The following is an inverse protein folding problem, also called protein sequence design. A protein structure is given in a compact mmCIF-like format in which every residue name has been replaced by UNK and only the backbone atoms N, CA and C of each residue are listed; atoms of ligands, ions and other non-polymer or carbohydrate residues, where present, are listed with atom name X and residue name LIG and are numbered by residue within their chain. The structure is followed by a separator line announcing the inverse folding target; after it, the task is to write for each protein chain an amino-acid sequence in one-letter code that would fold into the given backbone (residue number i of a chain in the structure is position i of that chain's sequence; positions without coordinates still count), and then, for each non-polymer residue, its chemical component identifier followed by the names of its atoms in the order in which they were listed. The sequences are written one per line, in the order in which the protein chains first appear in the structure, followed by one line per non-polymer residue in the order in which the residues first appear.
data_IF_728392972407
#
_entry.id   IF_728392972407
#
_cell.length_a   1.000
_cell.length_b   1.000
_cell.length_c   1.000
_cell.angle_alpha   90.00
_cell.angle_beta   90.00
_cell.angle_gamma   90.00
#
_symmetry.space_group_name_H-M   'P 1'
#
loop_
_entity.id
_entity.type
_entity.pdbx_description
1 polymer ?
#
# COMPACT_ATOMS: atom_id res chain seq x y z
N UNK A 1 -0.83 2.97 -28.79
CA UNK A 1 -1.15 3.80 -28.08
C UNK A 1 -0.04 4.60 -27.52
N UNK A 2 0.00 6.12 -27.63
CA UNK A 2 0.78 6.48 -27.06
C UNK A 2 0.45 7.18 -25.85
N UNK A 3 1.44 8.11 -24.54
CA UNK A 3 0.28 8.50 -23.14
C UNK A 3 -0.15 9.12 -23.82
N UNK A 4 -0.11 10.25 -24.72
CA UNK A 4 -0.48 11.72 -25.17
C UNK A 4 -1.78 11.31 -25.86
N UNK A 5 -2.00 10.42 -26.71
CA UNK A 5 -3.17 9.87 -27.27
C UNK A 5 -4.08 9.38 -26.14
N UNK A 6 -3.40 8.31 -25.66
CA UNK A 6 -4.36 8.27 -23.93
C UNK A 6 -4.80 9.13 -23.36
N UNK A 7 -4.56 10.44 -22.59
CA UNK A 7 -4.43 11.05 -21.73
C UNK A 7 -5.30 12.07 -23.23
N UNK A 8 -5.71 12.50 -24.48
CA UNK A 8 -6.73 12.86 -24.96
C UNK A 8 -7.86 12.32 -25.12
N UNK A 9 -7.64 10.95 -24.80
CA UNK A 9 -9.02 9.90 -25.35
C UNK A 9 -9.56 10.37 -23.50
N UNK A 10 -8.80 9.88 -22.12
CA UNK A 10 -9.20 10.00 -20.95
C UNK A 10 -10.13 11.36 -21.04
N UNK A 11 -9.84 12.44 -21.15
CA UNK A 11 -10.11 13.92 -21.43
C UNK A 11 -11.24 14.26 -22.10
N UNK A 12 -11.44 13.78 -23.10
CA UNK A 12 -12.64 13.99 -24.03
C UNK A 12 -13.70 12.86 -23.22
N UNK A 13 -13.70 11.82 -22.67
CA UNK A 13 -14.05 11.00 -22.35
C UNK A 13 -15.39 11.58 -21.15
N UNK A 14 -14.01 12.05 -19.65
CA UNK A 14 -14.62 12.82 -18.86
C UNK A 14 -15.56 13.67 -19.38
N UNK A 15 -15.51 14.68 -20.20
CA UNK A 15 -16.08 15.93 -20.66
C UNK A 15 -17.43 14.96 -21.30
N UNK A 16 -17.54 14.03 -21.94
CA UNK A 16 -18.51 13.95 -22.79
C UNK A 16 -19.75 12.50 -21.95
N UNK A 17 -19.11 11.41 -21.54
CA UNK A 17 -19.58 10.52 -20.87
C UNK A 17 -19.10 10.46 -19.34
N UNK A 18 -18.79 11.38 -18.64
CA UNK A 18 -18.53 11.24 -17.08
C UNK A 18 -19.18 12.55 -16.66
N UNK A 19 -19.69 13.53 -17.65
CA UNK A 19 -20.42 14.84 -17.34
C UNK A 19 -19.70 15.85 -16.06
N UNK A 20 -17.87 15.67 -16.54
CA UNK A 20 -16.63 16.21 -15.75
C UNK A 20 -15.94 17.53 -16.45
N UNK A 21 -16.97 18.37 -17.40
CA UNK A 21 -16.57 19.59 -18.05
C UNK A 21 -16.14 20.52 -16.82
N UNK A 22 -17.01 21.10 -16.24
CA UNK A 22 -16.36 21.81 -15.47
C UNK A 22 -15.29 21.47 -14.81
N UNK A 23 -14.90 20.79 -14.21
CA UNK A 23 -14.03 19.80 -12.71
C UNK A 23 -12.66 20.14 -14.25
N UNK A 24 -12.67 19.10 -15.47
CA UNK A 24 -11.32 19.17 -16.08
C UNK A 24 -11.06 20.89 -16.38
N UNK A 25 -11.88 21.68 -17.17
CA UNK A 25 -11.70 23.34 -17.07
C UNK A 25 -10.72 23.65 -15.27
N UNK A 26 -11.47 23.20 -14.73
CA UNK A 26 -10.80 23.80 -13.23
C UNK A 26 -9.50 23.09 -13.44
N UNK A 27 -8.98 22.03 -13.63
CA UNK A 27 -7.94 20.93 -13.29
C UNK A 27 -7.13 21.71 -14.34
N UNK A 28 -7.20 22.18 -15.96
CA UNK A 28 -6.55 22.59 -16.62
C UNK A 28 -6.09 24.24 -16.31
N UNK A 29 -7.43 25.20 -15.74
CA UNK A 29 -7.18 26.42 -14.60
C UNK A 29 -6.07 26.90 -13.98
N UNK A 30 -6.75 25.52 -12.97
CA UNK A 30 -5.84 25.76 -11.89
C UNK A 30 -5.16 24.42 -11.06
N UNK A 31 -5.26 23.34 -11.73
CA UNK A 31 -4.84 22.26 -11.12
C UNK A 31 -2.88 22.45 -11.58
N UNK A 32 -1.79 21.92 -10.27
CA UNK A 32 -0.62 22.12 -10.20
C UNK A 32 -0.01 20.72 -9.25
N UNK A 33 0.61 19.83 -10.23
CA UNK A 33 1.05 19.07 -9.99
C UNK A 33 2.67 18.81 -10.56
N UNK A 34 3.57 17.87 -9.07
CA UNK A 34 5.10 18.26 -9.36
C UNK A 34 5.12 16.83 -9.27
N UNK A 35 6.20 16.64 -10.16
CA UNK A 35 6.92 14.95 -10.28
C UNK A 35 8.22 15.10 -9.79
N UNK A 36 8.45 14.04 -8.95
CA UNK A 36 9.83 14.02 -8.51
C UNK A 36 10.27 12.48 -8.91
N UNK A 37 11.03 12.42 -10.01
CA UNK A 37 11.64 11.15 -10.96
C UNK A 37 12.25 10.57 -10.03
N UNK A 38 11.76 9.20 -9.97
CA UNK A 38 13.42 8.33 -8.89
C UNK A 38 13.67 8.03 -10.06
N UNK A 39 14.70 6.94 -9.03
CA UNK A 39 15.66 5.74 -10.10
C UNK A 39 15.21 5.13 -10.97
N UNK A 40 14.28 4.26 -10.78
CA UNK A 40 13.49 3.08 -11.41
C UNK A 40 12.12 3.79 -12.44
N UNK A 41 11.16 4.47 -11.73
CA UNK A 41 10.12 5.08 -12.24
C UNK A 41 10.38 6.56 -12.58
N UNK A 42 9.76 7.14 -13.91
CA UNK A 42 9.78 8.12 -14.27
C UNK A 42 8.55 8.78 -14.25
N UNK A 43 8.16 9.47 -14.05
CA UNK A 43 6.65 9.75 -13.54
C UNK A 43 6.13 11.02 -14.62
N UNK A 44 7.69 11.83 -15.21
CA UNK A 44 7.39 12.95 -15.77
C UNK A 44 6.63 12.08 -16.92
N UNK A 45 7.10 10.88 -18.06
CA UNK A 45 6.03 10.34 -18.98
C UNK A 45 4.85 10.16 -18.91
N UNK A 46 4.11 10.12 -17.57
CA UNK A 46 2.93 10.35 -17.00
C UNK A 46 2.36 11.90 -17.01
N UNK A 47 2.61 12.81 -16.10
CA UNK A 47 2.18 13.65 -15.70
C UNK A 47 2.42 14.81 -17.08
N UNK A 48 3.42 14.78 -18.13
CA UNK A 48 3.49 15.61 -19.27
C UNK A 48 2.39 16.05 -20.10
N UNK A 49 1.66 14.30 -20.04
CA UNK A 49 0.39 14.56 -21.11
C UNK A 49 -0.83 14.76 -19.92
N UNK A 50 -0.97 15.13 -18.45
CA UNK A 50 -1.88 15.27 -17.88
C UNK A 50 -2.36 16.69 -17.86
N UNK A 51 -3.61 16.69 -18.27
CA UNK A 51 -4.70 18.36 -18.32
C UNK A 51 -4.36 18.94 -17.03
N UNK A 52 -3.15 19.76 -16.74
CA UNK A 52 -3.15 20.93 -15.68
C UNK A 52 -2.61 21.77 -16.44
N UNK A 53 -2.51 23.15 -14.99
CA UNK A 53 -1.84 24.43 -15.39
C UNK A 53 -0.59 24.33 -15.21
N UNK A 54 -0.19 24.17 -14.28
CA UNK A 54 1.27 23.34 -13.59
C UNK A 54 1.99 22.21 -13.68
N UNK A 55 2.97 22.03 -14.60
CA UNK A 55 3.36 20.07 -14.65
C UNK A 55 5.06 20.09 -14.54
N UNK A 56 5.28 20.08 -13.06
CA UNK A 56 7.02 20.80 -12.80
C UNK A 56 7.71 18.98 -12.83
N UNK A 57 8.68 19.05 -13.23
CA UNK A 57 9.45 18.02 -13.16
C UNK A 57 10.99 18.28 -12.48
N UNK A 58 11.34 17.45 -11.35
CA UNK A 58 12.43 17.45 -10.30
C UNK A 58 13.17 16.32 -10.18
N UNK A 59 14.29 16.20 -9.78
CA UNK A 59 14.90 15.01 -9.76
C UNK A 59 14.74 14.64 -7.96
N UNK A 60 14.98 13.69 -7.39
CA UNK A 60 15.06 13.21 -6.04
C UNK A 60 15.94 14.22 -4.66
N UNK A 61 16.87 14.77 -5.74
CA UNK A 61 17.76 15.61 -4.65
C UNK A 61 17.78 16.76 -4.45
N UNK A 62 16.77 17.32 -5.77
CA UNK A 62 16.37 18.85 -5.93
C UNK A 62 15.40 19.02 -4.86
N UNK A 63 14.41 17.97 -4.57
CA UNK A 63 12.97 18.85 -3.71
C UNK A 63 13.60 19.67 -2.25
N UNK A 64 14.76 19.95 -2.17
CA UNK A 64 14.77 20.90 -1.02
C UNK A 64 14.19 22.02 -1.72
N UNK A 65 15.13 22.41 -3.12
CA UNK A 65 14.63 23.80 -3.63
C UNK A 65 13.37 24.09 -3.70
N UNK A 66 12.73 23.10 -4.12
CA UNK A 66 11.49 22.94 -4.70
C UNK A 66 10.30 24.19 -3.69
N UNK A 67 9.63 24.74 -3.74
CA UNK A 67 8.54 25.25 -2.99
C UNK A 67 7.35 24.25 -3.10
N UNK A 68 7.27 23.42 -2.12
CA UNK A 68 6.14 22.35 -2.25
C UNK A 68 4.59 22.94 -2.42
N UNK A 69 4.42 23.75 -1.41
CA UNK A 69 3.21 24.67 -1.28
C UNK A 69 2.52 25.26 -2.39
N UNK A 70 3.13 25.36 -3.36
CA UNK A 70 2.88 25.97 -4.57
C UNK A 70 1.80 24.52 -5.79
N UNK A 71 2.05 22.92 -4.95
CA UNK A 71 1.42 22.24 -5.50
C UNK A 71 -0.12 21.59 -5.13
N UNK A 72 -0.84 21.12 -5.68
CA UNK A 72 -1.88 20.62 -5.11
C UNK A 72 -1.68 18.88 -5.12
N UNK A 73 -0.77 18.52 -6.07
CA UNK A 73 0.01 17.06 -6.16
C UNK A 73 1.34 17.13 -6.04
N UNK A 74 1.86 16.33 -4.74
CA UNK A 74 3.25 15.61 -5.43
C UNK A 74 3.27 14.15 -5.57
N UNK A 75 3.79 13.86 -7.11
CA UNK A 75 4.20 12.10 -7.39
C UNK A 75 5.25 12.35 -6.77
N UNK A 76 5.83 10.95 -5.81
CA UNK A 76 7.24 10.66 -5.63
C UNK A 76 7.16 9.37 -6.68
N UNK A 77 8.45 9.14 -7.45
CA UNK A 77 8.31 8.12 -7.78
C UNK A 77 9.53 7.05 -7.42
N UNK A 78 9.48 5.95 -7.62
CA UNK A 78 10.35 4.95 -7.62
C UNK A 78 11.97 5.02 -7.42
N UNK A 79 12.44 5.19 -6.56
CA UNK A 79 12.20 4.47 -4.90
C UNK A 79 12.22 5.47 -3.90
N UNK A 80 12.42 6.88 -4.64
CA UNK A 80 12.60 7.76 -3.77
C UNK A 80 13.50 7.87 -2.62
N UNK A 81 14.61 7.04 -2.75
CA UNK A 81 15.79 6.79 -1.39
C UNK A 81 17.00 8.29 -1.77
N UNK A 82 17.10 8.60 -2.91
CA UNK A 82 17.42 9.46 -3.23
C UNK A 82 17.33 11.05 -2.68
N UNK A 83 16.26 10.74 -2.06
CA UNK A 83 15.65 12.02 -1.52
C UNK A 83 16.22 12.35 0.28
N UNK A 84 17.01 13.81 0.43
CA UNK A 84 17.62 13.73 1.46
C UNK A 84 16.54 13.66 2.71
N UNK A 85 16.98 12.97 3.65
CA UNK A 85 16.26 12.89 5.12
C UNK A 85 15.73 14.33 5.60
N UNK A 86 16.80 15.45 5.20
CA UNK A 86 16.63 16.82 5.59
C UNK A 86 15.00 17.27 5.30
N UNK A 87 14.93 16.61 3.94
CA UNK A 87 13.40 17.09 3.47
C UNK A 87 12.47 16.15 3.76
N UNK A 88 12.03 15.54 4.46
CA UNK A 88 11.37 14.84 5.47
C UNK A 88 9.88 15.38 5.71
N UNK A 89 10.69 16.88 7.21
CA UNK A 89 10.34 17.70 7.52
C UNK A 89 8.82 18.04 5.94
N UNK A 90 9.73 18.86 5.14
CA UNK A 90 9.29 19.82 4.29
C UNK A 90 8.01 18.90 3.42
N UNK A 91 7.85 17.20 2.88
CA UNK A 91 7.39 16.64 2.36
C UNK A 91 5.50 16.39 3.47
N UNK A 92 6.48 16.27 4.78
CA UNK A 92 5.62 16.04 6.12
C UNK A 92 4.44 16.96 5.57
N UNK A 93 5.06 18.38 5.85
CA UNK A 93 4.50 19.63 6.01
C UNK A 93 3.54 19.56 5.31
N UNK A 94 3.92 19.53 3.79
CA UNK A 94 3.32 19.94 2.65
C UNK A 94 1.54 18.63 2.67
N UNK A 95 1.88 17.16 3.13
CA UNK A 95 1.23 17.06 3.30
C UNK A 95 -0.19 17.66 4.78
N UNK A 96 0.49 17.85 5.62
CA UNK A 96 -0.14 18.19 6.88
C UNK A 96 -1.03 19.65 6.70
N UNK A 97 -0.66 20.21 5.57
CA UNK A 97 -1.03 21.26 5.39
C UNK A 97 -1.79 21.36 3.63
N UNK A 98 -2.69 20.19 3.28
CA UNK A 98 -3.55 19.99 2.85
C UNK A 98 -2.92 19.43 1.47
N UNK A 99 -2.06 19.26 1.20
CA UNK A 99 -1.00 19.01 -0.14
C UNK A 99 -1.53 17.22 -0.18
N UNK A 100 -1.56 16.92 -1.81
CA UNK A 100 -1.41 15.36 -1.59
C UNK A 100 0.21 14.39 -2.27
N UNK A 101 0.11 13.41 -1.63
CA UNK A 101 1.60 13.20 -1.84
C UNK A 101 0.85 11.61 -2.25
N UNK A 102 1.34 11.11 -3.87
CA UNK A 102 1.30 10.12 -4.42
C UNK A 102 2.77 9.45 -4.50
N UNK A 103 2.89 8.02 -3.87
CA UNK A 103 3.97 7.42 -3.83
C UNK A 103 3.77 6.23 -4.87
N UNK A 104 5.22 5.43 -5.05
CA UNK A 104 4.95 4.05 -5.66
C UNK A 104 6.19 3.16 -5.41
N UNK A 105 5.49 2.03 -5.33
CA UNK A 105 6.31 0.90 -5.20
C UNK A 105 7.40 0.92 -3.64
N UNK A 106 8.99 1.21 -4.05
CA UNK A 106 9.81 0.69 -2.73
C UNK A 106 9.49 2.42 -2.07
N UNK A 107 9.07 3.22 -2.47
CA UNK A 107 8.64 4.34 -1.89
C UNK A 107 7.89 4.36 -0.76
N UNK A 108 7.13 3.29 -0.34
CA UNK A 108 6.72 2.29 0.78
C UNK A 108 7.44 2.68 1.78
N UNK A 109 8.85 1.85 1.46
CA UNK A 109 9.79 1.95 2.16
C UNK A 109 10.64 3.29 2.42
N UNK A 110 11.24 3.53 2.08
CA UNK A 110 12.29 4.94 1.43
C UNK A 110 11.43 6.54 2.21
N UNK A 111 10.14 6.59 2.45
CA UNK A 111 9.43 7.67 2.03
C UNK A 111 8.05 7.35 3.11
N UNK A 112 7.33 6.77 3.04
CA UNK A 112 6.00 6.12 3.70
C UNK A 112 6.49 6.00 5.35
N UNK A 113 7.08 4.49 5.50
CA UNK A 113 7.80 4.16 6.69
C UNK A 113 8.51 5.40 7.56
N UNK A 114 9.23 6.02 6.89
CA UNK A 114 9.87 7.07 7.10
C UNK A 114 9.17 8.90 7.54
N UNK A 115 8.33 9.14 7.23
CA UNK A 115 6.95 10.23 7.13
C UNK A 115 5.79 10.03 7.72
N UNK A 116 5.47 8.94 7.57
CA UNK A 116 4.34 8.68 7.76
C UNK A 116 4.26 7.23 8.35
N UNK A 117 4.86 7.01 9.71
CA UNK A 117 4.34 5.77 10.39
C UNK A 117 3.58 4.97 11.03
N UNK A 118 3.26 4.04 11.19
CA UNK A 118 1.83 3.66 11.79
C UNK A 118 0.90 3.52 10.90
N UNK A 119 0.97 3.61 9.32
CA UNK A 119 -0.37 3.45 8.27
C UNK A 119 -0.50 2.42 7.37
N UNK A 120 0.72 2.69 6.60
CA UNK A 120 1.45 1.27 5.81
C UNK A 120 3.02 0.83 5.91
N UNK A 121 3.15 0.10 5.73
CA UNK A 121 4.49 -0.60 5.82
C UNK A 121 4.71 -1.80 4.49
N UNK A 122 5.90 -1.72 4.03
CA UNK A 122 6.57 -3.15 3.52
C UNK A 122 6.37 -4.48 4.19
N UNK A 123 5.24 -5.42 3.67
CA UNK A 123 5.60 -6.63 4.50
C UNK A 123 6.52 -7.74 4.48
N UNK A 124 8.04 -6.93 3.73
CA UNK A 124 9.35 -7.90 4.11
C UNK A 124 9.55 -9.19 2.68
N UNK A 125 8.20 -9.03 2.01
CA UNK A 125 8.07 -9.93 0.75
C UNK A 125 8.35 -9.23 -0.75
N UNK A 126 9.03 -9.78 -2.02
CA UNK A 126 8.95 -8.95 -3.26
C UNK A 126 8.34 -9.74 -3.91
N UNK A 127 7.61 -9.26 -4.97
CA UNK A 127 7.25 -9.81 -5.89
C UNK A 127 8.20 -10.33 -7.20
N UNK A 128 7.43 -11.08 -8.36
CA UNK A 128 8.07 -11.41 -9.31
C UNK A 128 7.25 -10.36 -10.41
N UNK A 129 8.35 -10.94 -11.30
CA UNK A 129 7.53 -10.27 -12.53
C UNK A 129 5.84 -11.05 -12.69
N UNK A 130 5.01 -9.87 -12.32
CA UNK A 130 3.41 -10.88 -12.74
C UNK A 130 2.76 -9.61 -13.48
N UNK A 131 2.02 -10.22 -13.94
CA UNK A 131 0.69 -9.82 -14.54
C UNK A 131 -0.53 -10.57 -13.56
N UNK A 132 -1.77 -9.70 -12.39
CA UNK A 132 -2.13 -10.04 -11.53
C UNK A 132 -3.79 -9.24 -12.12
N UNK A 133 -5.16 -10.77 -11.65
CA UNK A 133 -6.22 -9.74 -11.22
C UNK A 133 -6.57 -8.82 -10.27
N UNK A 134 -6.98 -7.94 -10.44
CA UNK A 134 -7.51 -7.06 -9.20
C UNK A 134 -8.71 -6.67 -9.76
N UNK A 135 -9.24 -6.49 -8.11
CA UNK A 135 -10.93 -6.30 -7.87
C UNK A 135 -10.86 -4.60 -7.20
N UNK A 136 -11.32 -3.96 -7.81
CA UNK A 136 -11.95 -2.42 -6.98
C UNK A 136 -12.75 -2.89 -5.75
N UNK A 137 -11.81 -2.73 -4.52
CA UNK A 137 -12.89 -2.62 -3.17
C UNK A 137 -13.65 -1.47 -2.99
N UNK A 138 -13.52 -0.46 -3.03
CA UNK A 138 -14.70 0.65 -2.95
C UNK A 138 -14.64 1.39 -4.30
N UNK A 139 -15.87 0.82 -5.50
CA UNK A 139 -16.40 1.50 -6.22
C UNK A 139 -16.53 2.80 -6.54
N UNK A 140 -17.61 3.41 -5.46
CA UNK A 140 -18.07 4.40 -5.17
C UNK A 140 -16.64 5.59 -4.72
N UNK A 141 -15.58 5.23 -4.68
CA UNK A 141 -14.00 5.89 -5.06
C UNK A 141 -14.39 6.75 -5.89
N UNK A 142 -13.92 8.28 -5.33
CA UNK A 142 -13.86 9.07 -6.67
C UNK A 142 -12.70 9.17 -7.35
N UNK A 143 -11.71 8.38 -6.83
CA UNK A 143 -10.55 7.66 -7.71
C UNK A 143 -10.62 7.15 -9.01
N UNK A 144 -11.55 6.13 -8.74
CA UNK A 144 -12.05 4.68 -9.36
C UNK A 144 -13.19 5.06 -10.22
N UNK A 145 -14.02 6.82 -10.23
CA UNK A 145 -14.77 6.19 -11.49
C UNK A 145 -14.26 6.64 -12.77
N UNK A 146 -15.48 5.68 -13.22
CA UNK A 146 -15.15 5.33 -14.31
C UNK A 146 -14.03 4.18 -15.00
N UNK A 147 -13.00 4.10 -14.03
CA UNK A 147 -12.27 2.71 -14.27
C UNK A 147 -12.91 1.63 -14.60
N UNK A 148 -13.86 1.03 -14.09
CA UNK A 148 -14.96 0.36 -14.43
C UNK A 148 -15.41 0.00 -15.85
N UNK A 149 -16.40 0.90 -15.67
CA UNK A 149 -16.91 1.55 -17.04
C UNK A 149 -16.49 1.38 -18.04
N UNK A 150 -15.40 2.32 -18.18
CA UNK A 150 -14.26 2.42 -19.46
C UNK A 150 -13.48 1.54 -19.32
N UNK A 151 -12.98 -0.09 -18.71
CA UNK A 151 -12.77 -1.00 -19.02
C UNK A 151 -13.80 -2.21 -19.79
N UNK A 152 -15.09 -1.97 -18.90
CA UNK A 152 -15.83 -2.73 -19.76
C UNK A 152 -16.21 -2.90 -21.53
N UNK A 153 -16.22 -1.23 -21.69
CA UNK A 153 -16.59 -0.05 -23.14
C UNK A 153 -16.03 -0.61 -24.13
N UNK A 154 -13.99 -0.68 -23.80
CA UNK A 154 -13.64 -0.74 -24.96
C UNK A 154 -14.14 -2.06 -25.89
N UNK A 155 -13.40 -1.78 -26.90
CA UNK A 155 -13.99 -2.69 -28.23
C UNK A 155 -13.24 -4.26 -28.06
N UNK A 156 -11.90 -3.96 -27.57
CA UNK A 156 -11.19 -4.85 -27.32
C UNK A 156 -11.60 -6.06 -26.13
N UNK A 157 -12.58 -5.60 -25.76
CA UNK A 157 -13.12 -6.52 -24.46
C UNK A 157 -14.21 -7.53 -24.91
N UNK A 158 -14.81 -7.40 -26.19
CA UNK A 158 -15.13 -8.58 -26.94
C UNK A 158 -14.66 -9.88 -26.92
N UNK A 159 -14.01 -10.32 -27.01
CA UNK A 159 -12.65 -11.20 -27.04
C UNK A 159 -12.22 -12.13 -25.66
N UNK A 160 -12.11 -11.49 -24.52
CA UNK A 160 -10.95 -11.21 -23.76
C UNK A 160 -12.24 -11.94 -22.40
N UNK A 161 -13.66 -11.61 -22.54
CA UNK A 161 -14.56 -11.33 -21.54
C UNK A 161 -15.11 -13.16 -21.29
N UNK A 162 -14.60 -14.26 -21.96
CA UNK A 162 -15.24 -15.47 -21.65
C UNK A 162 -15.01 -15.66 -20.44
N UNK A 163 -14.23 -15.60 -19.42
CA UNK A 163 -13.55 -16.09 -18.16
C UNK A 163 -13.38 -14.66 -17.26
N UNK A 164 -13.33 -13.77 -17.20
CA UNK A 164 -13.02 -12.72 -16.04
C UNK A 164 -14.33 -12.35 -15.53
N UNK A 165 -14.59 -12.53 -13.91
CA UNK A 165 -15.64 -11.28 -13.20
C UNK A 165 -15.54 -10.42 -13.89
N UNK A 166 -16.81 -9.57 -14.31
CA UNK A 166 -17.08 -8.48 -14.38
C UNK A 166 -16.50 -7.39 -13.72
N UNK A 167 -15.87 -7.21 -12.36
CA UNK A 167 -15.25 -6.64 -11.79
C UNK A 167 -13.78 -6.83 -11.57
N UNK A 168 -12.98 -7.60 -12.33
CA UNK A 168 -11.52 -7.84 -12.13
C UNK A 168 -11.15 -6.57 -13.52
N UNK A 169 -9.98 -6.22 -13.07
CA UNK A 169 -8.87 -5.84 -14.20
C UNK A 169 -7.54 -6.48 -13.58
N UNK A 170 -6.28 -6.33 -14.78
CA UNK A 170 -5.14 -6.59 -14.86
C UNK A 170 -4.14 -5.82 -14.64
N UNK A 171 -2.83 -6.17 -13.73
CA UNK A 171 -1.90 -5.38 -13.48
C UNK A 171 -1.22 -5.75 -13.10
N UNK A 172 0.13 -4.81 -13.62
CA UNK A 172 1.64 -5.42 -14.07
C UNK A 172 1.63 -4.94 -12.81
N UNK A 173 3.03 -5.81 -12.11
CA UNK A 173 4.07 -5.76 -10.93
C UNK A 173 4.77 -6.42 -11.79
N UNK A 174 5.96 -5.47 -11.09
CA UNK A 174 7.42 -5.48 -11.44
C UNK A 174 8.28 -6.29 -10.82
N UNK A 175 9.39 -7.23 -10.97
CA UNK A 175 10.08 -8.30 -10.50
C UNK A 175 10.47 -7.18 -9.59
N UNK A 176 10.30 -7.61 -7.93
CA UNK A 176 10.43 -6.98 -6.75
C UNK A 176 9.55 -5.77 -6.02
N UNK A 177 8.52 -5.84 -6.70
CA UNK A 177 8.00 -5.09 -5.99
C UNK A 177 7.27 -5.11 -4.52
N UNK A 178 7.03 -3.88 -3.81
CA UNK A 178 6.93 -4.46 -2.52
C UNK A 178 5.46 -4.22 -1.84
N UNK A 179 4.60 -5.73 -1.56
CA UNK A 179 3.25 -5.85 -0.76
C UNK A 179 3.33 -4.82 -0.07
N UNK A 180 2.17 -4.20 -0.10
CA UNK A 180 1.58 -3.53 0.83
C UNK A 180 0.80 -3.96 2.20
N UNK A 181 1.25 -3.66 3.54
CA UNK A 181 1.05 -4.38 4.58
C UNK A 181 0.31 -3.29 5.15
N UNK A 182 -0.85 -3.34 5.83
CA UNK A 182 -1.68 -2.01 6.43
C UNK A 182 -1.26 -2.69 8.15
N UNK A 183 -1.01 -1.18 8.69
CA UNK A 183 -0.98 -1.15 10.06
C UNK A 183 -1.53 -0.76 10.83
N UNK A 184 -2.59 0.76 10.17
CA UNK A 184 -3.79 0.96 11.31
C UNK A 184 -5.21 0.91 10.11
N UNK A 185 -5.85 -0.29 9.89
CA UNK A 185 -6.81 -0.54 9.54
C UNK A 185 -7.81 0.69 9.45
N UNK A 186 -8.39 1.58 10.44
CA UNK A 186 -9.69 1.82 10.45
C UNK A 186 -8.98 3.52 9.59
N UNK A 187 -7.94 3.59 9.45
CA UNK A 187 -7.30 4.84 9.07
C UNK A 187 -7.08 4.75 7.33
N UNK A 188 -6.62 3.54 7.07
CA UNK A 188 -5.92 3.39 5.69
C UNK A 188 -7.07 2.48 5.05
N UNK A 189 -7.75 3.54 3.99
CA UNK A 189 -8.50 2.65 2.92
C UNK A 189 -7.86 2.41 1.59
N UNK A 190 -8.34 0.85 1.37
CA UNK A 190 -8.47 -0.12 0.29
C UNK A 190 -9.12 0.42 -0.92
N UNK A 191 -8.74 0.72 -1.66
CA UNK A 191 -9.46 1.03 -2.67
C UNK A 191 -9.12 -0.30 -4.21
N UNK A 192 -8.16 -0.94 -4.18
CA UNK A 192 -7.94 -1.55 -5.35
C UNK A 192 -7.17 -2.56 -4.43
N UNK A 193 -7.67 -4.10 -4.77
CA UNK A 193 -6.92 -5.27 -4.21
C UNK A 193 -6.90 -6.15 -5.12
N UNK A 194 -6.31 -7.55 -4.55
CA UNK A 194 -5.60 -8.91 -5.07
C UNK A 194 -5.20 -9.97 -4.48
N UNK A 195 -6.26 -10.93 -4.87
CA UNK A 195 -6.09 -12.23 -4.56
C UNK A 195 -5.39 -12.99 -4.87
N UNK A 196 -4.29 -12.49 -5.98
CA UNK A 196 -3.69 -13.63 -6.23
C UNK A 196 -2.04 -12.63 -5.59
N UNK A 197 -1.91 -11.02 -5.15
CA UNK A 197 -1.00 -11.11 -4.30
C UNK A 197 -1.21 -11.48 -2.77
N UNK A 198 -2.08 -11.42 -2.11
CA UNK A 198 -2.51 -12.24 -1.53
C UNK A 198 -2.19 -13.46 -0.67
N UNK A 199 -2.26 -14.70 -2.16
CA UNK A 199 -2.24 -15.87 -1.91
C UNK A 199 -0.44 -15.89 -2.38
N UNK A 200 -0.07 -14.94 -2.55
CA UNK A 200 1.71 -15.71 -3.56
C UNK A 200 2.43 -14.75 -2.74
N UNK A 201 1.96 -13.46 -2.00
CA UNK A 201 3.11 -12.77 -1.10
C UNK A 201 2.68 -12.45 0.13
N UNK A 202 1.20 -13.09 0.51
CA UNK A 202 1.10 -12.17 1.85
C UNK A 202 0.05 -11.04 2.03
N UNK A 203 -0.10 -10.51 1.34
CA UNK A 203 -0.97 -9.18 1.40
C UNK A 203 -1.58 -9.05 0.20
N UNK A 204 -2.60 -8.20 -0.01
CA UNK A 204 -3.33 -8.02 -0.83
C UNK A 204 -3.86 -6.40 -1.20
N UNK A 205 -3.57 -6.00 -0.61
CA UNK A 205 -3.42 -4.19 -1.19
C UNK A 205 -2.72 -3.62 -2.10
N UNK A 206 -3.57 -2.85 -3.32
CA UNK A 206 -2.97 -2.58 -5.20
C UNK A 206 -2.84 -1.28 -5.08
N UNK A 207 -3.99 -0.24 -4.50
CA UNK A 207 -3.67 1.14 -4.24
C UNK A 207 -4.88 1.53 -2.78
N UNK A 208 -3.46 1.92 -1.73
CA UNK A 208 -4.56 2.80 -0.83
C UNK A 208 -4.27 3.97 -0.43
N UNK A 209 -5.16 4.57 0.12
CA UNK A 209 -5.22 5.95 1.15
C UNK A 209 -5.16 6.12 2.25
N UNK A 210 -4.75 7.05 2.86
CA UNK A 210 -5.18 8.13 4.09
C UNK A 210 -4.90 9.29 4.28
N UNK A 211 -5.63 9.85 5.14
CA UNK A 211 -5.48 11.24 5.34
C UNK A 211 -4.40 11.41 6.29
N UNK A 212 -3.98 12.61 6.30
CA UNK A 212 -2.86 12.78 7.27
C UNK A 212 -2.88 14.67 7.73
N UNK A 213 -3.30 14.88 8.45
CA UNK A 213 -2.89 16.45 8.87
C UNK A 213 -4.63 16.83 9.28
N UNK A 214 -4.86 17.87 9.73
CA UNK A 214 -6.37 18.76 10.10
C UNK A 214 -6.79 19.25 8.62
N UNK A 215 -5.90 19.42 7.81
CA UNK A 215 -6.34 20.34 6.39
C UNK A 215 -6.94 19.33 5.06
N UNK A 216 -6.94 18.29 5.43
CA UNK A 216 -7.33 17.43 4.64
C UNK A 216 -6.40 17.07 3.42
N UNK A 217 -5.09 17.04 4.23
CA UNK A 217 -4.29 16.23 3.46
C UNK A 217 -4.05 14.67 3.37
N UNK A 218 -3.22 14.05 2.42
CA UNK A 218 -3.60 12.44 1.76
C UNK A 218 -2.39 12.18 1.40
N UNK A 219 -2.36 10.84 1.73
CA UNK A 219 -1.40 9.77 1.11
C UNK A 219 -1.58 8.94 0.46
N UNK A 220 -1.20 8.60 -0.43
CA UNK A 220 -2.13 7.48 -1.68
C UNK A 220 -0.51 6.89 -2.27
N UNK A 221 -0.95 5.16 -1.77
CA UNK A 221 0.05 4.39 -2.12
C UNK A 221 -0.06 3.47 -3.11
N UNK A 222 0.72 3.07 -4.45
CA UNK A 222 0.00 2.09 -5.56
C UNK A 222 1.66 1.00 -5.49
N UNK A 223 1.41 -0.17 -5.38
CA UNK A 223 2.51 -1.68 -5.42
C UNK A 223 3.11 -1.25 -6.48
N UNK A 224 2.69 -0.86 -7.57
CA UNK A 224 3.66 -0.48 -8.84
C UNK A 224 3.62 0.72 -9.74
N UNK A 225 4.69 0.69 -10.76
CA UNK A 225 5.40 1.87 -11.35
C UNK A 225 4.11 2.50 -11.83
N UNK A 226 3.80 3.95 -12.67
CA UNK A 226 2.52 4.08 -12.96
C UNK A 226 2.41 4.25 -14.68
N UNK A 227 3.87 4.54 -15.18
CA UNK A 227 4.06 4.58 -16.66
C UNK A 227 4.67 2.95 -17.10
N UNK A 228 4.58 1.96 -16.39
CA UNK A 228 5.34 0.77 -16.84
C UNK A 228 4.30 -0.54 -16.93
N UNK A 229 3.12 -0.20 -17.24
CA UNK A 229 1.76 -1.11 -17.02
C UNK A 229 1.94 -1.65 -18.27
N UNK A 230 2.42 -3.20 -18.39
CA UNK A 230 2.52 -4.22 -19.40
C UNK A 230 1.44 -4.80 -19.06
N UNK A 231 0.23 -4.84 -18.27
CA UNK A 231 -1.24 -5.27 -18.73
C UNK A 231 -2.14 -4.73 -19.55
N UNK A 232 -1.07 -5.06 -20.43
CA UNK A 232 -1.77 -4.23 -21.80
C UNK A 232 -2.70 -2.69 -22.05
N UNK A 233 -3.29 -2.36 -22.69
CA UNK A 233 -3.56 -0.89 -22.96
C UNK A 233 -4.93 -0.56 -21.73
N UNK A 234 -5.13 -1.66 -21.32
CA UNK A 234 -6.11 -1.49 -19.57
C UNK A 234 -5.56 -1.19 -18.86
N UNK A 235 -4.64 -1.40 -18.42
CA UNK A 235 -3.52 -1.14 -17.39
C UNK A 235 -3.05 -0.07 -17.24
N UNK A 236 -2.58 0.59 -18.81
CA UNK A 236 -2.08 1.95 -19.03
C UNK A 236 -3.45 3.02 -18.48
N UNK A 237 -4.40 2.53 -19.17
CA UNK A 237 -5.52 3.51 -19.26
C UNK A 237 -6.45 3.78 -17.82
N UNK A 238 -6.49 2.37 -17.37
CA UNK A 238 -6.97 2.51 -15.80
C UNK A 238 -5.68 3.27 -14.88
N UNK A 239 -4.42 3.41 -14.97
CA UNK A 239 -3.41 4.10 -14.13
C UNK A 239 -3.77 5.51 -14.76
N UNK A 240 -3.58 5.72 -16.14
CA UNK A 240 -3.93 7.07 -16.64
C UNK A 240 -5.13 8.09 -15.94
N UNK A 241 -6.57 7.12 -16.01
CA UNK A 241 -7.88 7.73 -15.28
C UNK A 241 -7.77 7.94 -13.64
N UNK A 242 -6.91 6.50 -12.57
CA UNK A 242 -6.92 7.08 -11.55
C UNK A 242 -6.11 8.23 -11.55
N UNK A 243 -4.62 8.42 -11.67
CA UNK A 243 -3.91 9.58 -11.51
C UNK A 243 -5.23 11.24 -12.23
N UNK A 244 -5.59 10.74 -12.89
CA UNK A 244 -6.06 12.16 -13.22
C UNK A 244 -7.60 12.29 -11.89
N UNK A 245 -7.80 11.43 -11.92
CA UNK A 245 -9.25 11.34 -11.00
C UNK A 245 -8.74 11.89 -9.56
N UNK A 246 -7.35 11.59 -8.99
CA UNK A 246 -7.04 12.04 -7.87
C UNK A 246 -6.62 13.74 -8.41
N UNK A 247 -5.89 14.17 -9.09
CA UNK A 247 -6.18 15.04 -9.32
C UNK A 247 -7.32 16.40 -9.60
N UNK A 248 -8.20 15.84 -10.11
CA UNK A 248 -9.43 16.43 -10.58
C UNK A 248 -10.26 16.93 -9.32
N UNK A 249 -9.89 15.66 -8.37
CA UNK A 249 -10.83 15.25 -6.96
C UNK A 249 -9.77 16.45 -6.31
N UNK A 250 -9.02 16.68 -6.41
CA UNK A 250 -8.26 17.52 -5.29
C UNK A 250 -8.61 18.92 -5.77
N UNK A 251 -8.72 19.26 -7.29
CA UNK A 251 -8.79 21.05 -7.00
C UNK A 251 -10.14 20.72 -7.18
N UNK A 252 -11.20 19.75 -7.25
CA UNK A 252 -12.66 20.07 -6.98
C UNK A 252 -12.97 20.30 -5.41
N UNK A 253 -12.22 19.74 -5.09
CA UNK A 253 -12.05 20.09 -3.74
C UNK A 253 -11.84 21.59 -3.11
N UNK A 254 -10.64 21.95 -3.50
CA UNK A 254 -10.21 23.34 -3.68
C UNK A 254 -10.84 24.25 -4.09
N UNK A 255 -11.62 24.48 -5.41
CA UNK A 255 -12.75 25.34 -5.51
C UNK A 255 -14.16 24.72 -5.32
N UNK A 256 -14.55 23.84 -4.29
CA UNK A 256 -15.82 23.53 -3.68
C UNK A 256 -16.60 23.17 -4.92
N UNK A 257 -16.41 22.30 -5.83
CA UNK A 257 -16.46 21.80 -6.87
C UNK A 257 -17.26 20.14 -6.42
N UNK A 258 -16.67 19.87 -6.10
CA UNK A 258 -16.91 18.30 -5.30
C UNK A 258 -17.51 18.61 -4.00
N UNK A 259 -18.30 17.84 -3.31
CA UNK A 259 -19.01 17.52 -1.80
C UNK A 259 -17.91 16.74 -1.20
N UNK A 260 -17.44 17.11 -0.23
CA UNK A 260 -16.37 16.23 0.49
C UNK A 260 -16.84 14.53 0.30
N UNK A 261 -16.01 13.55 0.40
CA UNK A 261 -16.47 12.47 0.71
C UNK A 261 -16.69 12.03 1.88
N UNK A 262 -18.02 11.69 2.62
CA UNK A 262 -18.24 11.48 4.09
C UNK A 262 -17.27 10.57 4.47
N UNK A 263 -16.78 10.91 5.38
CA UNK A 263 -15.68 9.70 6.37
C UNK A 263 -16.38 8.48 6.56
N UNK A 264 -16.24 7.54 6.87
CA UNK A 264 -16.60 6.29 7.23
C UNK A 264 -17.45 5.27 6.00
N UNK A 265 -16.89 4.70 5.12
CA UNK A 265 -16.89 3.62 4.47
C UNK A 265 -16.11 2.71 4.80
N UNK A 266 -16.39 1.46 6.01
CA UNK A 266 -15.76 0.58 6.29
C UNK A 266 -16.12 -0.73 5.38
N UNK A 267 -15.56 -0.66 4.25
CA UNK A 267 -15.76 -1.74 3.54
C UNK A 267 -15.61 -3.35 4.15
N UNK A 268 -17.13 -4.25 3.90
CA UNK A 268 -17.77 -5.53 3.79
C UNK A 268 -16.35 -6.29 4.23
N UNK A 269 -15.49 -6.18 2.93
CA UNK A 269 -14.26 -6.80 2.91
C UNK A 269 -13.14 -6.63 4.18
N UNK A 270 -12.77 -5.75 5.16
CA UNK A 270 -12.66 -5.68 6.34
C UNK A 270 -12.97 -6.36 7.20
N UNK A 271 -14.54 -6.88 7.20
CA UNK A 271 -14.85 -7.85 8.02
C UNK A 271 -14.75 -8.79 8.30
N UNK A 272 -14.70 -9.56 6.67
CA UNK A 272 -14.82 -10.94 5.72
C UNK A 272 -13.31 -11.47 6.34
N UNK A 273 -12.26 -10.77 6.79
CA UNK A 273 -10.90 -11.15 7.02
C UNK A 273 -11.20 -11.71 8.10
N UNK A 274 -12.11 -11.66 8.77
CA UNK A 274 -12.20 -12.36 10.63
C UNK A 274 -13.29 -13.84 9.85
N UNK A 275 -13.34 -14.11 9.42
CA UNK A 275 -13.88 -15.85 9.03
C UNK A 275 -12.85 -16.62 8.74
N UNK A 276 -12.18 -17.55 9.63
CA UNK A 276 -11.62 -18.82 9.08
C UNK A 276 -12.18 -19.14 8.13
N UNK A 277 -12.00 -19.31 6.49
CA UNK A 277 -12.04 -20.36 5.43
C UNK A 277 -11.80 -21.39 5.73
N UNK A 278 -12.92 -22.68 5.76
CA UNK A 278 -12.28 -24.05 5.93
C UNK A 278 -11.34 -24.01 4.60
N UNK A 279 -10.75 -25.12 5.50
CA UNK A 279 -9.55 -25.64 4.10
C UNK A 279 -10.28 -26.39 2.87
N UNK A 280 -9.96 -25.58 1.36
CA UNK A 280 -10.36 -26.44 0.55
C UNK A 280 -9.92 -27.65 0.43
N UNK A 281 -10.68 -28.93 0.34
CA UNK A 281 -10.12 -30.28 -0.01
C UNK A 281 -9.60 -30.70 -1.20
N UNK A 282 -8.53 -30.79 -1.43
CA UNK A 282 -8.22 -30.84 -2.55
C UNK A 282 -8.01 -32.67 -3.11
N UNK A 283 -8.59 -32.70 -4.16
CA UNK A 283 -8.70 -34.00 -4.29
C UNK A 283 -7.46 -34.88 -4.41
N UNK A 284 -7.72 -36.37 -3.82
CA UNK A 284 -6.94 -37.41 -3.47
C UNK A 284 -5.64 -37.16 -5.04
N UNK A 285 -5.01 -36.95 -4.76
CA UNK A 285 -3.59 -38.00 -6.19
C UNK A 285 -2.31 -38.24 -4.75
N UNK A 286 -2.04 -39.88 -4.64
CA UNK A 286 -1.06 -40.76 -5.05
C UNK A 286 -0.15 -40.49 -4.16
N UNK A 287 0.12 -41.08 -3.20
CA UNK A 287 0.48 -41.72 -1.86
C UNK A 287 2.15 -42.02 -2.73
N UNK A 288 3.17 -40.75 -2.15
CA UNK A 288 4.70 -41.54 -1.61
C UNK A 288 5.12 -42.00 -0.99
N UNK A 289 5.29 -43.09 0.11
CA UNK A 289 5.59 -43.51 1.26
C UNK A 289 6.86 -43.60 1.13
N UNK A 290 7.79 -42.45 2.14
CA UNK A 290 9.17 -42.67 2.58
C UNK A 290 9.41 -42.78 4.38
N UNK A 291 10.14 -43.76 4.46
CA UNK A 291 9.95 -43.77 6.11
C UNK A 291 10.77 -43.08 7.17
N UNK A 292 10.47 -42.81 8.28
CA UNK A 292 11.32 -43.05 9.18
C UNK A 292 11.93 -41.49 9.58
N UNK A 293 11.06 -40.96 10.78
CA UNK A 293 11.91 -40.28 12.13
C UNK A 293 10.45 -39.64 12.61
N UNK A 294 9.77 -40.25 14.27
CA UNK A 294 9.05 -39.93 14.99
C UNK A 294 9.64 -38.81 15.95
N UNK A 295 9.19 -37.67 15.58
CA UNK A 295 8.99 -36.79 16.72
C UNK A 295 7.51 -36.71 16.94
N UNK A 296 7.39 -36.49 18.46
CA UNK A 296 6.40 -36.18 19.32
C UNK A 296 5.93 -35.09 19.48
N UNK A 297 5.08 -34.55 18.41
CA UNK A 297 4.75 -32.99 18.97
C UNK A 297 3.67 -32.67 19.44
N UNK A 298 3.09 -33.33 20.63
CA UNK A 298 2.20 -32.93 21.20
C UNK A 298 1.19 -31.44 21.48
N UNK A 299 0.52 -31.62 20.51
CA UNK A 299 -0.44 -30.38 20.32
C UNK A 299 -1.25 -30.49 21.50
N UNK A 300 -1.12 -28.90 22.50
CA UNK A 300 -2.72 -29.04 23.44
C UNK A 300 -3.37 -28.68 22.95
N UNK A 301 -4.39 -29.32 23.42
CA UNK A 301 -6.42 -29.46 22.97
C UNK A 301 -6.34 -27.70 23.66
N UNK A 302 -6.74 -26.65 22.88
CA UNK A 302 -7.87 -25.80 23.38
C UNK A 302 -8.80 -25.84 24.39
N UNK A 303 -8.27 -25.64 25.71
CA UNK A 303 -9.99 -25.47 26.84
C UNK A 303 -9.70 -24.19 26.78
N UNK A 304 -11.62 -23.79 26.48
CA UNK A 304 -12.14 -22.68 27.00
C UNK A 304 -12.33 -22.49 28.43
N UNK A 305 -10.92 -21.71 28.96
CA UNK A 305 -11.45 -20.83 30.13
C UNK A 305 -10.55 -19.42 29.97
N UNK A 306 -11.51 -18.60 30.11
CA UNK A 306 -11.36 -16.65 29.81
C UNK A 306 -10.77 -16.86 30.91
N UNK A 307 -9.16 -16.77 31.01
CA UNK A 307 -8.46 -15.29 32.27
C UNK A 307 -7.27 -15.18 30.69
N UNK A 308 -7.06 -13.86 30.30
CA UNK A 308 -5.90 -13.28 29.43
C UNK A 308 -5.39 -13.49 30.58
N UNK A 309 -4.10 -14.42 30.79
CA UNK A 309 -2.35 -14.68 31.52
C UNK A 309 -1.72 -13.21 30.97
N UNK A 310 -1.50 -13.17 32.16
CA UNK A 310 -0.53 -11.69 31.74
C UNK A 310 0.92 -12.12 31.70
N UNK A 311 1.95 -11.35 30.99
CA UNK A 311 3.39 -11.38 31.03
C UNK A 311 4.38 -10.59 31.08
N UNK A 312 5.29 -10.16 32.32
CA UNK A 312 6.34 -9.22 32.32
C UNK A 312 7.53 -9.08 30.82
N UNK A 313 7.17 -7.96 30.44
CA UNK A 313 8.64 -7.93 29.68
C UNK A 313 9.96 -7.66 30.71
N UNK A 314 11.16 -8.38 30.27
CA UNK A 314 12.60 -8.63 30.94
C UNK A 314 13.47 -7.80 30.45
N UNK A 315 14.62 -7.37 30.37
CA UNK A 315 15.90 -6.89 29.54
C UNK A 315 16.61 -8.30 29.43
N UNK A 316 17.30 -8.46 28.51
CA UNK A 316 17.81 -9.62 28.70
C UNK A 316 19.30 -9.64 29.27
N UNK A 317 19.48 -10.23 29.79
CA UNK A 317 20.91 -10.50 30.36
C UNK A 317 21.79 -11.02 29.29
N UNK A 318 22.69 -10.78 28.63
CA UNK A 318 23.55 -11.16 27.43
C UNK A 318 24.22 -12.12 27.93
N UNK A 319 24.86 -12.20 29.30
CA UNK A 319 25.74 -12.88 30.14
C UNK A 319 24.75 -14.14 30.43
N UNK A 320 23.33 -14.63 30.42
CA UNK A 320 22.62 -15.82 31.00
C UNK A 320 22.23 -16.45 29.82
N UNK A 321 22.36 -18.17 30.41
CA UNK A 321 21.86 -18.72 29.49
C UNK A 321 20.28 -18.97 28.71
N UNK A 322 19.75 -17.86 29.27
CA UNK A 322 18.17 -17.59 28.51
C UNK A 322 18.18 -16.98 27.09
N UNK A 323 19.53 -16.75 26.83
CA UNK A 323 19.74 -15.81 25.35
C UNK A 323 20.59 -16.08 24.72
N UNK A 324 20.15 -16.16 23.85
CA UNK A 324 21.70 -16.53 22.45
C UNK A 324 21.00 -15.69 21.32
N UNK A 325 22.33 -15.08 20.88
CA UNK A 325 22.39 -14.26 19.55
C UNK A 325 21.68 -14.55 18.30
N UNK A 326 22.02 -16.20 18.54
CA UNK A 326 21.30 -16.78 16.98
C UNK A 326 19.86 -16.50 17.02
N UNK A 327 19.37 -16.39 17.98
CA UNK A 327 17.74 -16.49 18.28
C UNK A 327 17.41 -15.65 17.30
N UNK A 328 16.10 -15.57 17.01
CA UNK A 328 15.05 -14.68 16.18
C UNK A 328 14.13 -14.16 17.01
N UNK A 329 14.32 -12.65 16.38
CA UNK A 329 13.14 -12.43 17.01
C UNK A 329 11.96 -12.58 16.57
N UNK A 330 10.69 -12.54 17.81
CA UNK A 330 9.44 -13.34 17.33
C UNK A 330 8.36 -11.89 16.28
N UNK A 331 9.02 -11.12 16.78
CA UNK A 331 7.80 -10.12 15.92
C UNK A 331 8.74 -9.44 14.54
N UNK A 332 10.01 -9.74 14.09
CA UNK A 332 10.31 -9.37 12.78
C UNK A 332 11.24 -10.50 12.14
N UNK A 333 11.67 -11.68 13.14
CA UNK A 333 12.18 -12.90 12.11
C UNK A 333 13.95 -12.69 11.92
N UNK A 334 14.47 -11.33 12.47
CA UNK A 334 15.74 -11.38 12.97
C UNK A 334 16.64 -11.79 13.39
N UNK A 335 17.92 -12.28 13.73
CA UNK A 335 19.00 -12.26 14.75
C UNK A 335 18.99 -10.99 15.50
N UNK A 336 19.83 -11.32 16.24
CA UNK A 336 20.93 -10.40 17.47
C UNK A 336 22.10 -10.40 16.64
N UNK A 337 23.07 -11.01 16.22
CA UNK A 337 23.95 -11.13 16.04
C UNK A 337 24.98 -9.80 15.60
N UNK A 338 24.16 -8.95 15.04
CA UNK A 338 24.49 -7.52 14.55
C UNK A 338 23.70 -6.17 15.22
N UNK A 339 23.03 -6.66 16.18
CA UNK A 339 21.79 -5.39 16.58
C UNK A 339 22.66 -5.25 17.90
N UNK A 340 22.26 -4.05 18.33
CA UNK A 340 23.50 -2.92 19.08
C UNK A 340 22.71 -2.21 20.15
N UNK A 341 21.09 -2.46 20.14
CA UNK A 341 20.25 -2.15 20.79
C UNK A 341 20.03 -2.99 22.06
N UNK A 342 18.88 -2.53 22.61
CA UNK A 342 18.77 -3.37 23.97
C UNK A 342 17.76 -4.73 23.58
N UNK A 343 17.65 -5.99 24.26
CA UNK A 343 16.80 -7.23 23.82
C UNK A 343 15.58 -7.06 25.03
N UNK A 344 14.92 -7.26 24.60
CA UNK A 344 14.08 -7.87 25.78
C UNK A 344 13.35 -9.16 25.18
N UNK A 345 13.05 -10.00 26.82
CA UNK A 345 12.39 -11.11 26.55
C UNK A 345 10.77 -11.13 27.13
N UNK A 346 10.03 -11.72 26.63
CA UNK A 346 8.38 -12.21 27.77
C UNK A 346 9.19 -13.33 28.51
N UNK A 347 8.71 -12.73 29.79
CA UNK A 347 9.16 -13.54 31.13
C UNK A 347 8.77 -14.87 31.01
N UNK A 348 7.25 -15.24 30.49
CA UNK A 348 6.70 -16.52 30.64
C UNK A 348 7.06 -17.15 29.44
N UNK A 349 7.64 -16.47 28.13
CA UNK A 349 7.90 -17.83 27.46
C UNK A 349 9.50 -17.50 26.27
N UNK A 350 9.88 -16.88 27.44
CA UNK A 350 11.07 -16.12 26.69
C UNK A 350 11.28 -15.81 25.64
N UNK A 351 10.27 -15.23 24.53
CA UNK A 351 10.18 -14.57 23.20
C UNK A 351 11.53 -13.65 23.27
N UNK A 352 12.50 -13.83 22.53
CA UNK A 352 13.21 -12.81 22.62
C UNK A 352 12.76 -11.65 21.56
N UNK A 353 13.12 -9.74 21.78
CA UNK A 353 12.99 -8.88 21.33
C UNK A 353 13.84 -8.31 20.49
N UNK A 354 13.39 -7.08 19.72
CA UNK A 354 14.56 -6.35 20.21
C UNK A 354 14.06 -4.82 20.58
N UNK A 355 14.43 -4.00 21.10
CA UNK A 355 13.92 -2.80 21.55
C UNK A 355 12.86 -2.13 20.97
N UNK A 356 12.91 -1.92 19.65
CA UNK A 356 11.76 -1.22 18.96
C UNK A 356 10.71 -2.42 18.18
N UNK A 357 11.28 -3.48 18.40
CA UNK A 357 9.96 -4.47 18.05
C UNK A 357 9.23 -4.95 19.87
N UNK A 358 9.80 -5.07 20.53
CA UNK A 358 8.90 -5.21 21.78
C UNK A 358 8.07 -3.97 21.94
N UNK A 359 8.50 -2.55 21.70
CA UNK A 359 7.85 -1.17 21.62
C UNK A 359 6.32 -1.38 20.95
N UNK A 360 6.84 -1.99 19.94
CA UNK A 360 5.27 -1.92 18.83
C UNK A 360 4.54 -3.07 19.09
N UNK A 361 4.89 -4.28 19.54
CA UNK A 361 4.46 -4.99 20.50
C UNK A 361 3.69 -5.34 21.38
N UNK A 362 4.02 -3.95 22.67
CA UNK A 362 3.34 -3.51 23.86
C UNK A 362 1.99 -2.74 22.94
N UNK A 363 1.85 -2.19 22.32
CA UNK A 363 1.07 -1.27 21.55
C UNK A 363 0.01 -2.68 21.39
N UNK A 364 0.12 -3.87 20.28
CA UNK A 364 -0.52 -4.77 20.32
C UNK A 364 -1.41 -5.61 21.67
N UNK A 365 -0.43 -5.30 22.54
CA UNK A 365 -0.89 -6.23 24.06
C UNK A 365 -0.35 -7.22 24.18
N UNK A 366 -0.25 -8.23 23.36
CA UNK A 366 -0.28 -10.07 23.36
C UNK A 366 1.34 -10.19 22.33
N UNK A 367 2.33 -11.53 23.61
CA UNK A 367 3.18 -11.73 23.00
C UNK A 367 2.89 -12.95 21.66
N UNK A 368 3.49 -12.52 20.88
CA UNK A 368 3.29 -13.31 19.53
C UNK A 368 3.26 -14.69 19.19
N UNK A 369 4.04 -15.36 20.62
CA UNK A 369 5.15 -16.81 21.15
C UNK A 369 3.99 -17.31 21.32
N UNK A 370 2.97 -16.85 22.63
CA UNK A 370 2.61 -17.18 24.02
C UNK A 370 1.39 -16.54 23.87
N UNK A 371 0.68 -15.77 23.27
CA UNK A 371 -0.38 -14.81 23.75
C UNK A 371 -1.21 -14.60 24.83
N UNK A 372 0.10 -14.39 25.95
CA UNK A 372 0.12 -13.63 26.77
C UNK A 372 -0.07 -11.79 26.82
N UNK A 373 -0.40 -11.12 27.51
CA UNK A 373 -0.99 -9.92 27.75
C UNK A 373 0.84 -9.44 28.02
N UNK A 374 1.40 -8.24 27.32
CA UNK A 374 2.83 -8.21 27.55
C UNK A 374 2.39 -6.86 28.62
N UNK A 375 3.25 -6.81 29.72
CA UNK A 375 2.95 -5.75 30.98
C UNK A 375 4.69 -5.14 30.93
N UNK A 376 5.13 -4.17 30.82
CA UNK A 376 6.41 -3.15 31.22
C UNK A 376 6.55 -3.57 32.99
#
# INVERSE_FOLDING_TARGET
MSWKDLYSEVKKRKMEALDKKDVVQAVEKHGKILAVNGRYEKPKKVIEHMYASLKNVIREKDIMKEKLSQYDVVLIGCPGSDIPHAAYPKVKDFVMNGGWLITTDWAIQSIIENIFPGFIRWNRARTADAVVACQIINPNHPFLDGVLSEIQQSKWQKQAIKNTKKSEFRWWLETRSFPIQIINPEAVRVLIGSWEIQNKWGESPVLVEFDYGKMGGRVIHMISHTHLQKGGAKGKYASALILTNILDEKVSQKMGISKKPTPGYVSDWQTNQAQPQQPYQTPLEEQWISPNSQENYLTPSLGETGLTETSQIIEANINSTDFSYASKCVYCGYDFTEYKGKIYLCQACKAPYHENCINSQVTEGICKKCGRILLW
#
